data_IF_918941551706
#
_entry.id   IF_918941551706
#
_cell.length_a   1.000
_cell.length_b   1.000
_cell.length_c   1.000
_cell.angle_alpha   90.00
_cell.angle_beta   90.00
_cell.angle_gamma   90.00
#
_symmetry.space_group_name_H-M   'P 1'
#
loop_
_entity.id
_entity.type
_entity.pdbx_description
1 polymer ?
#
# COMPACT_ATOMS: atom_id res chain seq x y z
N UNK A 1 -57.13 -21.41 -15.98
CA UNK A 1 -56.40 -20.60 -15.38
C UNK A 1 -55.52 -21.24 -14.98
N UNK A 2 -53.95 -21.29 -15.91
CA UNK A 2 -52.80 -22.02 -15.27
C UNK A 2 -52.01 -20.97 -14.63
N UNK A 3 -51.44 -21.50 -13.36
CA UNK A 3 -50.91 -20.88 -12.70
C UNK A 3 -49.14 -20.59 -12.63
N UNK A 4 -49.10 -19.05 -13.05
CA UNK A 4 -47.91 -17.92 -13.42
C UNK A 4 -47.29 -18.92 -12.53
N UNK A 5 -45.91 -19.54 -12.79
CA UNK A 5 -44.64 -19.46 -11.96
C UNK A 5 -44.38 -18.58 -10.84
N UNK A 6 -43.70 -18.52 -9.78
CA UNK A 6 -43.22 -17.27 -9.31
C UNK A 6 -41.67 -17.67 -9.27
N UNK A 7 -41.19 -16.91 -9.85
CA UNK A 7 -40.14 -17.14 -10.82
C UNK A 7 -39.55 -16.41 -9.36
N UNK A 8 -38.36 -17.64 -9.46
CA UNK A 8 -36.79 -18.08 -8.32
C UNK A 8 -36.30 -16.54 -8.38
N UNK A 9 -36.34 -15.31 -8.06
CA UNK A 9 -34.75 -14.51 -7.94
C UNK A 9 -34.01 -14.67 -7.35
N UNK A 10 -33.26 -15.73 -7.80
CA UNK A 10 -31.57 -15.56 -7.64
C UNK A 10 -30.98 -14.64 -7.00
N UNK A 11 -30.68 -14.37 -5.79
CA UNK A 11 -30.26 -13.33 -4.67
C UNK A 11 -28.96 -13.23 -5.80
N UNK A 12 -29.23 -12.29 -6.56
CA UNK A 12 -27.38 -11.73 -7.31
C UNK A 12 -26.35 -12.55 -5.98
N UNK A 13 -25.35 -13.18 -5.82
CA UNK A 13 -24.30 -13.18 -5.05
C UNK A 13 -23.71 -11.90 -5.29
N UNK A 14 -23.59 -10.58 -4.42
CA UNK A 14 -23.03 -9.60 -3.64
C UNK A 14 -21.92 -9.87 -4.06
N UNK A 15 -21.34 -8.73 -5.77
CA UNK A 15 -20.11 -9.03 -6.61
C UNK A 15 -19.28 -9.15 -5.03
N UNK A 16 -18.29 -9.23 -5.11
CA UNK A 16 -16.75 -8.51 -4.04
C UNK A 16 -17.15 -6.98 -4.22
N UNK A 17 -17.47 -5.73 -3.41
CA UNK A 17 -17.23 -4.52 -3.50
C UNK A 17 -15.22 -4.58 -3.57
N UNK A 18 -14.93 -3.91 -4.45
CA UNK A 18 -13.77 -3.52 -4.81
C UNK A 18 -13.46 -2.41 -4.42
N UNK A 19 -12.52 -2.24 -3.68
CA UNK A 19 -11.75 -0.78 -3.12
C UNK A 19 -10.85 -0.45 -2.91
N UNK A 20 -10.39 0.88 -2.96
CA UNK A 20 -9.12 1.17 -1.66
C UNK A 20 -9.70 1.96 -1.22
N UNK A 21 -8.23 2.07 0.04
CA UNK A 21 -8.48 2.34 1.07
C UNK A 21 -7.13 3.10 1.93
N UNK A 22 -7.73 4.43 2.28
CA UNK A 22 -6.68 5.62 2.65
C UNK A 22 -6.98 5.81 4.27
N UNK A 23 -5.75 5.88 5.00
CA UNK A 23 -6.14 6.15 6.67
C UNK A 23 -4.87 6.11 7.46
N UNK A 24 -4.94 6.76 8.53
CA UNK A 24 -3.45 7.07 9.33
C UNK A 24 -3.10 8.69 9.03
N UNK A 25 -2.49 8.57 9.99
CA UNK A 25 -1.40 10.16 9.48
C UNK A 25 -1.76 11.22 9.82
N UNK A 26 -0.93 12.11 9.88
CA UNK A 26 -1.35 13.55 10.20
C UNK A 26 -2.22 14.46 9.80
N UNK A 27 -3.33 14.62 10.22
CA UNK A 27 -4.64 15.23 9.88
C UNK A 27 -5.96 14.03 9.08
N UNK A 28 -5.99 12.85 9.31
CA UNK A 28 -6.50 11.73 9.20
C UNK A 28 -6.82 11.33 10.19
N UNK A 29 -5.86 11.32 11.39
CA UNK A 29 -5.99 10.52 12.27
C UNK A 29 -6.86 9.25 11.88
N UNK A 30 -7.33 8.10 13.32
CA UNK A 30 -7.94 7.06 12.88
C UNK A 30 -8.76 6.96 11.52
N UNK A 31 -9.51 7.94 10.67
CA UNK A 31 -10.34 8.40 9.84
C UNK A 31 -9.97 7.14 8.36
N UNK A 32 -10.88 6.12 7.90
CA UNK A 32 -10.29 5.78 6.73
C UNK A 32 -11.26 6.35 6.08
N UNK A 33 -10.83 6.51 5.05
CA UNK A 33 -11.05 6.73 3.28
C UNK A 33 -11.20 5.88 2.19
N UNK A 34 -12.33 5.28 1.94
CA UNK A 34 -13.09 4.22 0.93
C UNK A 34 -13.53 4.57 -0.12
N UNK A 35 -12.71 4.16 -1.53
CA UNK A 35 -12.45 4.60 -2.52
C UNK A 35 -13.11 3.51 -3.36
N UNK A 36 -14.10 3.21 -3.67
CA UNK A 36 -15.12 2.15 -4.38
C UNK A 36 -14.65 1.90 -6.04
N UNK A 37 -13.94 0.98 -6.66
CA UNK A 37 -13.66 1.25 -7.98
C UNK A 37 -14.95 0.41 -8.84
N UNK A 38 -14.92 0.53 -10.08
CA UNK A 38 -13.82 1.62 -10.69
C UNK A 38 -14.38 3.05 -10.71
N UNK A 39 -15.18 3.52 -9.89
CA UNK A 39 -15.57 4.94 -10.38
C UNK A 39 -15.46 6.10 -8.99
N UNK A 40 -14.17 5.40 -8.31
CA UNK A 40 -13.45 6.10 -7.41
C UNK A 40 -14.17 6.68 -6.62
N UNK A 41 -15.69 6.18 -6.27
CA UNK A 41 -16.84 7.02 -5.20
C UNK A 41 -16.13 7.16 -3.55
N UNK A 42 -16.03 7.91 -3.13
CA UNK A 42 -15.00 7.94 -1.91
C UNK A 42 -16.36 8.45 -1.04
N UNK A 43 -16.35 7.42 0.30
CA UNK A 43 -17.05 7.26 1.24
C UNK A 43 -15.97 7.05 2.84
N UNK A 44 -16.46 7.86 3.92
CA UNK A 44 -15.76 7.31 5.09
C UNK A 44 -16.16 6.31 5.96
N UNK A 45 -15.87 5.89 6.52
CA UNK A 45 -16.00 4.48 7.64
C UNK A 45 -16.23 4.90 8.61
N UNK A 46 -17.49 4.50 8.79
CA UNK A 46 -18.32 4.54 10.26
C UNK A 46 -17.15 4.27 11.59
N UNK A 47 -16.63 3.06 11.39
CA UNK A 47 -15.18 2.88 12.19
C UNK A 47 -14.01 3.17 11.69
N UNK A 48 -13.08 3.35 12.46
CA UNK A 48 -11.67 4.10 12.29
C UNK A 48 -11.15 3.36 12.72
N UNK A 49 -9.35 3.46 12.58
CA UNK A 49 -8.51 2.66 13.50
C UNK A 49 -8.84 2.71 14.93
N UNK A 50 -7.96 1.59 15.60
CA UNK A 50 -8.08 1.51 16.77
C UNK A 50 -7.05 2.80 17.43
N UNK A 51 -6.05 3.41 16.51
CA UNK A 51 -5.15 4.14 16.70
C UNK A 51 -5.39 5.17 15.78
N UNK A 52 -4.15 6.42 16.22
CA UNK A 52 -4.04 7.77 15.52
C UNK A 52 -3.10 8.03 14.61
N UNK A 53 -2.02 7.08 14.85
CA UNK A 53 -0.64 7.13 14.44
C UNK A 53 -0.36 7.52 13.19
N UNK A 54 0.83 8.01 12.62
CA UNK A 54 1.38 8.27 11.35
C UNK A 54 2.55 7.42 10.85
N UNK A 55 2.17 6.99 9.29
CA UNK A 55 3.37 5.92 9.28
C UNK A 55 3.02 4.27 9.76
N UNK A 56 1.40 3.97 9.11
CA UNK A 56 1.39 2.48 9.63
C UNK A 56 1.22 2.20 8.23
N UNK A 57 1.83 0.53 8.18
CA UNK A 57 1.42 -0.51 7.28
C UNK A 57 0.37 -0.57 6.43
N UNK A 58 -0.15 -0.74 5.60
CA UNK A 58 -1.08 -1.25 4.84
C UNK A 58 -0.82 -2.47 4.07
N UNK A 59 -1.59 -3.78 4.33
CA UNK A 59 -1.40 -5.18 3.58
C UNK A 59 -2.88 -5.42 3.82
N UNK A 60 -2.85 -5.85 2.25
CA UNK A 60 -4.24 -6.98 2.07
C UNK A 60 -4.36 -8.49 1.80
N UNK A 61 -5.32 -8.80 2.43
CA UNK A 61 -5.49 -10.51 1.68
C UNK A 61 -7.14 -9.90 0.69
N UNK A 62 -7.09 -9.72 -0.87
CA UNK A 62 -8.15 -9.28 -1.22
C UNK A 62 -9.00 -10.68 -1.31
N UNK A 63 -10.41 -9.83 -1.54
CA UNK A 63 -11.33 -10.59 -1.03
C UNK A 63 -12.09 -10.53 0.19
N UNK A 64 -11.12 -10.74 0.90
CA UNK A 64 -11.31 -11.10 2.92
C UNK A 64 -11.18 -9.58 3.96
N UNK A 65 -9.53 -9.30 3.73
CA UNK A 65 -9.89 -8.30 4.31
C UNK A 65 -8.38 -7.36 4.01
N UNK A 66 -8.30 -6.36 4.56
CA UNK A 66 -7.28 -5.84 4.91
C UNK A 66 -6.77 -5.24 6.64
N UNK A 67 -5.33 -4.70 6.29
CA UNK A 67 -4.58 -4.40 7.98
C UNK A 67 -3.81 -3.46 7.49
N UNK A 68 -4.06 -2.92 8.51
CA UNK A 68 -2.97 -1.63 8.70
C UNK A 68 -2.11 -1.79 10.24
N UNK A 69 -0.96 -2.19 9.99
CA UNK A 69 0.20 -2.51 11.17
C UNK A 69 1.50 -1.57 12.02
N UNK A 70 1.23 -1.06 12.92
CA UNK A 70 2.23 -0.38 13.53
C UNK A 70 2.24 1.12 13.34
N UNK A 71 2.95 2.23 13.74
CA UNK A 71 2.89 3.72 13.85
C UNK A 71 3.77 4.26 14.45
N UNK A 72 4.13 5.39 14.36
CA UNK A 72 5.39 6.26 14.49
C UNK A 72 5.40 6.77 16.10
N UNK A 73 4.47 6.83 16.50
CA UNK A 73 4.54 6.50 18.07
C UNK A 73 4.81 4.61 18.28
N UNK A 74 6.03 4.57 18.07
CA UNK A 74 6.17 3.09 18.11
C UNK A 74 5.31 2.21 18.67
N UNK A 75 4.32 1.54 17.58
CA UNK A 75 3.42 0.88 18.21
C UNK A 75 3.09 -0.61 17.70
N UNK A 76 3.18 -2.00 18.01
CA UNK A 76 3.07 -3.11 17.66
C UNK A 76 1.61 -3.23 17.03
N UNK A 77 0.50 -2.58 17.44
CA UNK A 77 -0.80 -3.07 17.30
C UNK A 77 -0.98 -3.35 15.27
N UNK A 78 -1.57 -3.97 14.82
CA UNK A 78 -2.44 -4.63 13.96
C UNK A 78 -3.86 -4.52 13.53
N UNK A 79 -4.49 -3.78 13.09
CA UNK A 79 -6.19 -3.35 12.73
C UNK A 79 -6.15 -4.29 11.59
N UNK A 80 -7.00 -5.31 11.69
CA UNK A 80 -7.55 -5.97 10.52
C UNK A 80 -9.44 -5.15 10.28
N UNK A 81 -9.38 -5.15 8.67
CA UNK A 81 -10.83 -4.43 8.78
C UNK A 81 -11.26 -5.49 7.28
N UNK A 82 -12.31 -5.92 7.78
CA UNK A 82 -13.28 -7.20 6.70
C UNK A 82 -13.92 -6.14 5.94
N UNK A 83 -13.39 -6.95 4.52
CA UNK A 83 -13.83 -6.28 3.38
C UNK A 83 -15.54 -6.82 2.97
N UNK A 84 -15.66 -7.83 3.57
CA UNK A 84 -17.65 -8.03 3.41
C UNK A 84 -18.52 -7.13 4.01
N UNK A 85 -17.60 -6.21 4.80
CA UNK A 85 -18.92 -5.09 6.08
C UNK A 85 -18.09 -4.07 6.95
N UNK A 86 -16.92 -3.78 6.16
CA UNK A 86 -16.14 -2.49 6.53
C UNK A 86 -15.81 -2.84 8.10
N UNK A 87 -15.85 -3.57 8.77
CA UNK A 87 -15.84 -3.80 10.31
C UNK A 87 -13.95 -3.94 10.88
N UNK A 88 -14.30 -3.55 12.02
CA UNK A 88 -12.70 -3.62 12.36
C UNK A 88 -12.53 -4.44 13.82
N UNK A 89 -11.38 -5.35 13.58
CA UNK A 89 -11.16 -6.23 14.43
C UNK A 89 -9.26 -5.87 15.07
N UNK A 90 -8.84 -5.41 15.79
CA UNK A 90 -7.60 -5.32 16.30
C UNK A 90 -6.96 -7.05 16.52
N UNK A 91 -5.87 -7.55 15.76
CA UNK A 91 -4.98 -8.61 16.28
C UNK A 91 -4.64 -8.96 17.56
N UNK A 92 -4.63 -9.86 17.85
CA UNK A 92 -4.48 -10.59 19.56
C UNK A 92 -2.70 -10.74 19.36
N UNK A 93 -1.96 -10.60 18.16
CA UNK A 93 -0.71 -10.88 17.83
C UNK A 93 -0.37 -9.27 16.67
N UNK A 94 0.48 -8.55 17.15
CA UNK A 94 1.06 -7.95 16.51
C UNK A 94 2.08 -7.73 15.88
N UNK A 95 2.70 -6.84 15.66
CA UNK A 95 4.52 -7.14 15.02
C UNK A 95 5.87 -7.22 16.13
N UNK A 96 6.56 -7.94 15.84
CA UNK A 96 7.78 -8.52 16.39
C UNK A 96 8.11 -7.12 17.34
N UNK A 97 8.29 -6.46 16.98
CA UNK A 97 8.77 -4.69 17.23
C UNK A 97 8.12 -3.94 17.10
N UNK A 98 7.67 -3.16 18.00
CA UNK A 98 6.63 -2.06 17.79
C UNK A 98 7.88 -0.78 16.53
N UNK A 99 7.03 -0.53 15.36
CA UNK A 99 7.42 0.33 14.19
C UNK A 99 6.61 1.18 13.81
N UNK A 100 6.56 2.14 12.99
CA UNK A 100 5.92 2.58 11.88
C UNK A 100 6.72 2.70 10.69
N UNK A 101 6.31 3.78 9.34
CA UNK A 101 7.56 4.12 8.23
C UNK A 101 8.03 2.63 7.65
N UNK A 102 7.12 1.37 8.00
CA UNK A 102 7.48 0.09 7.52
C UNK A 102 7.11 0.31 5.72
N UNK A 103 7.69 -0.87 5.17
CA UNK A 103 7.08 -0.58 3.97
C UNK A 103 6.43 -2.43 4.11
N UNK A 104 5.15 -1.97 3.28
CA UNK A 104 4.15 -3.36 3.09
C UNK A 104 4.20 -4.16 2.01
N UNK A 105 3.97 -5.11 1.93
CA UNK A 105 3.57 -6.15 0.93
C UNK A 105 3.16 -7.17 1.26
N UNK A 106 2.02 -7.37 0.24
CA UNK A 106 1.09 -8.91 0.04
C UNK A 106 1.95 -9.64 -1.30
N UNK A 107 1.07 -11.02 -0.38
CA UNK A 107 0.42 -12.18 -1.60
C UNK A 107 -0.76 -12.19 -1.37
N UNK A 108 -1.84 -12.30 -2.12
CA UNK A 108 -3.51 -12.64 -1.31
C UNK A 108 -3.46 -13.83 -1.37
N UNK A 109 -3.89 -14.51 -0.54
CA UNK A 109 -4.34 -15.79 -0.20
C UNK A 109 -3.34 -16.46 0.37
N UNK A 110 -2.33 -15.77 0.28
CA UNK A 110 -0.81 -16.91 1.39
C UNK A 110 -0.30 -15.67 2.79
N UNK A 111 -0.32 -14.44 2.27
CA UNK A 111 0.72 -13.61 3.91
C UNK A 111 0.65 -12.03 2.84
N UNK A 112 0.44 -11.59 4.15
CA UNK A 112 1.18 -10.18 4.10
C UNK A 112 2.23 -9.40 5.12
N UNK A 113 3.46 -8.94 4.20
CA UNK A 113 4.67 -8.44 5.36
C UNK A 113 4.42 -7.04 5.37
N UNK A 114 5.19 -7.15 6.61
CA UNK A 114 6.00 -6.06 7.18
C UNK A 114 7.71 -5.47 7.02
N UNK A 115 8.04 -4.74 6.22
CA UNK A 115 9.06 -4.66 6.06
C UNK A 115 10.08 -3.91 6.42
N UNK A 116 11.37 -3.81 7.56
CA UNK A 116 11.62 -2.40 7.95
C UNK A 116 10.91 -1.96 9.23
N UNK A 117 11.58 -0.39 9.00
CA UNK A 117 10.57 0.71 9.37
C UNK A 117 11.49 1.17 10.27
N UNK A 118 10.34 1.78 11.31
CA UNK A 118 11.52 2.04 12.71
C UNK A 118 12.70 2.98 13.21
N UNK A 119 13.69 2.71 13.73
CA UNK A 119 14.78 3.28 13.60
C UNK A 119 15.87 2.33 12.57
N UNK A 120 15.37 2.55 11.48
CA UNK A 120 15.73 1.41 10.23
C UNK A 120 15.95 0.32 10.58
N UNK A 121 15.46 -0.76 10.61
CA UNK A 121 15.11 -2.20 10.68
C UNK A 121 15.52 -2.79 9.49
N UNK A 122 15.86 -3.65 9.42
CA UNK A 122 16.16 -5.27 8.72
C UNK A 122 14.69 -6.17 8.94
N UNK A 123 13.96 -5.83 10.15
CA UNK A 123 13.10 -6.74 10.28
C UNK A 123 11.85 -7.22 9.25
N UNK A 124 11.54 -8.55 9.31
CA UNK A 124 10.31 -8.49 7.96
C UNK A 124 9.47 -9.74 8.88
N UNK A 125 8.91 -9.15 9.47
CA UNK A 125 7.36 -10.04 9.86
C UNK A 125 6.24 -10.34 8.71
N UNK A 126 5.94 -11.53 9.01
CA UNK A 126 4.78 -11.92 8.06
C UNK A 126 4.03 -13.22 8.83
N UNK A 127 2.67 -12.79 8.19
CA UNK A 127 1.31 -12.43 8.31
C UNK A 127 0.98 -13.58 7.62
N UNK A 128 0.78 -14.56 8.17
CA UNK A 128 0.30 -15.95 7.06
C UNK A 128 -1.00 -15.65 7.33
N UNK A 129 -2.22 -15.83 5.71
CA UNK A 129 -3.34 -15.96 5.87
C UNK A 129 -4.11 -17.41 5.10
N UNK A 130 -5.40 -17.70 6.20
CA UNK A 130 -6.31 -16.76 7.04
C UNK A 130 -6.06 -16.48 8.37
N UNK A 131 -4.80 -17.49 9.15
CA UNK A 131 -4.75 -17.55 10.29
C UNK A 131 -4.43 -16.22 10.88
N UNK A 132 -4.05 -15.47 10.59
CA UNK A 132 -3.70 -13.98 10.51
C UNK A 132 -2.06 -14.01 11.84
N UNK A 133 -1.65 -15.45 11.85
CA UNK A 133 -0.39 -16.14 12.62
C UNK A 133 1.00 -15.26 11.91
N UNK A 134 1.81 -14.97 12.74
CA UNK A 134 2.80 -13.73 12.76
C UNK A 134 3.85 -14.68 13.09
N UNK A 135 4.69 -14.78 11.88
CA UNK A 135 6.83 -15.02 11.94
C UNK A 135 7.76 -13.91 11.55
N UNK A 136 8.63 -13.71 12.24
CA UNK A 136 9.62 -13.22 11.72
C UNK A 136 10.40 -13.77 10.67
N UNK A 137 10.43 -13.21 9.91
CA UNK A 137 11.64 -14.47 8.79
C UNK A 137 12.93 -14.32 9.22
N UNK A 138 13.82 -15.46 9.20
CA UNK A 138 15.71 -15.46 9.30
C UNK A 138 16.00 -14.18 8.36
N UNK A 139 15.53 -14.08 6.64
CA UNK A 139 16.59 -13.35 6.11
C UNK A 139 15.67 -11.76 5.90
N UNK A 140 15.82 -10.88 6.63
CA UNK A 140 15.33 -9.83 6.82
C UNK A 140 16.03 -8.68 5.70
N UNK A 141 16.24 -7.44 5.46
CA UNK A 141 16.78 -6.64 4.60
C UNK A 141 17.94 -6.55 4.78
N UNK A 142 18.86 -6.50 3.35
CA UNK A 142 20.53 -6.82 3.43
C UNK A 142 20.81 -4.97 3.96
N UNK A 143 19.88 -3.73 3.68
CA UNK A 143 20.30 -2.78 4.70
C UNK A 143 19.15 -2.40 5.28
N UNK A 144 19.32 -2.32 6.48
CA UNK A 144 18.14 -1.81 7.02
C UNK A 144 17.40 0.11 6.34
N UNK A 145 16.14 0.28 6.65
CA UNK A 145 15.81 1.00 6.17
C UNK A 145 14.15 1.62 6.39
N UNK A 146 13.44 2.38 6.23
CA UNK A 146 12.52 3.14 7.10
C UNK A 146 11.68 3.86 5.52
N UNK A 147 10.73 4.13 5.95
CA UNK A 147 9.95 5.20 4.37
C UNK A 147 10.60 4.88 3.38
N UNK A 148 10.24 3.54 2.72
CA UNK A 148 10.75 2.84 2.03
C UNK A 148 9.22 2.78 0.94
N UNK A 149 9.35 2.58 -0.10
CA UNK A 149 7.79 2.36 -1.34
C UNK A 149 7.99 0.80 -1.30
N UNK A 150 6.91 0.22 -1.09
CA UNK A 150 6.44 -1.11 -1.48
C UNK A 150 5.99 -1.52 -2.54
N UNK A 151 6.11 -2.92 -3.24
CA UNK A 151 5.37 -3.51 -4.43
C UNK A 151 5.28 -4.83 -4.14
N UNK A 152 4.02 -4.83 -5.15
CA UNK A 152 3.52 -6.21 -4.91
C UNK A 152 3.28 -7.24 -6.41
N UNK A 153 4.25 -8.20 -6.96
CA UNK A 153 3.67 -8.95 -7.70
C UNK A 153 3.34 -9.94 -7.31
N UNK A 154 1.66 -10.42 -6.97
CA UNK A 154 1.02 -11.47 -6.69
C UNK A 154 1.46 -13.10 -6.99
N UNK A 155 1.95 -13.37 -6.06
CA UNK A 155 2.52 -15.27 -6.66
C UNK A 155 3.71 -15.37 -6.72
N UNK A 156 4.28 -14.24 -7.28
CA UNK A 156 6.15 -14.08 -7.78
C UNK A 156 6.90 -13.12 -6.60
N UNK A 157 6.71 -11.98 -6.43
CA UNK A 157 7.51 -11.32 -5.11
C UNK A 157 7.09 -10.48 -4.59
N UNK A 158 7.54 -9.39 -3.80
CA UNK A 158 7.41 -8.05 -2.96
C UNK A 158 8.81 -7.93 -3.05
N UNK A 159 8.70 -6.21 -3.42
CA UNK A 159 9.77 -5.30 -3.27
C UNK A 159 9.63 -4.70 -2.14
N UNK A 160 10.94 -3.41 -1.56
CA UNK A 160 11.01 -3.07 -0.70
C UNK A 160 11.59 -1.92 -1.77
N UNK A 161 11.74 -1.11 -1.85
CA UNK A 161 12.88 0.10 -2.74
C UNK A 161 12.64 1.73 -2.19
N UNK A 162 14.15 2.05 -2.30
CA UNK A 162 14.56 3.59 -2.23
C UNK A 162 14.00 3.14 -0.06
N UNK A 163 14.15 5.09 0.30
CA UNK A 163 13.79 4.75 1.89
C UNK A 163 14.88 5.31 2.96
N UNK A 164 15.13 5.05 3.76
CA UNK A 164 16.14 6.12 4.59
C UNK A 164 17.00 4.92 5.79
N UNK A 165 18.22 5.21 5.71
CA UNK A 165 18.99 4.02 7.09
C UNK A 165 20.01 5.03 7.68
N UNK A 166 19.86 6.51 7.51
CA UNK A 166 20.94 7.59 7.57
C UNK A 166 21.28 8.34 6.62
N UNK A 167 20.96 7.78 5.80
CA UNK A 167 21.29 8.24 3.96
C UNK A 167 20.07 8.10 2.85
N UNK A 168 19.84 8.77 2.30
CA UNK A 168 18.27 8.06 1.11
C UNK A 168 19.41 7.39 0.23
N UNK A 169 18.42 5.95 0.08
CA UNK A 169 18.60 4.64 -0.85
C UNK A 169 18.11 4.64 -2.55
N UNK A 170 18.46 4.08 -3.17
CA UNK A 170 18.32 4.03 -4.66
C UNK A 170 17.58 2.67 -5.03
N UNK A 171 18.44 1.48 -3.69
CA UNK A 171 18.23 0.45 -3.50
C UNK A 171 16.97 -0.59 -3.92
N UNK A 172 16.52 -1.28 -4.60
CA UNK A 172 15.70 -2.19 -4.50
C UNK A 172 15.62 -3.54 -4.13
N UNK A 173 15.16 -4.33 -2.91
CA UNK A 173 15.03 -5.53 -2.64
C UNK A 173 13.97 -6.53 -2.93
N UNK A 174 14.35 -7.67 -3.35
CA UNK A 174 13.18 -8.09 -3.79
C UNK A 174 12.91 -9.49 -2.90
N UNK A 175 11.43 -10.00 -2.41
CA UNK A 175 11.47 -11.43 -1.76
C UNK A 175 10.53 -12.06 -2.67
N UNK A 176 11.43 -13.11 -2.63
CA UNK A 176 10.38 -14.05 -3.54
C UNK A 176 9.13 -15.24 -3.32
N UNK A 177 8.47 -14.61 -3.58
CA UNK A 177 7.13 -15.46 -2.74
C UNK A 177 7.34 -17.12 -3.51
N UNK A 178 6.81 -18.07 -2.99
CA UNK A 178 6.36 -18.06 -1.40
C UNK A 178 8.03 -18.47 -0.66
N UNK A 179 9.14 -18.65 -0.97
CA UNK A 179 9.98 -19.07 -0.63
C UNK A 179 10.57 -17.90 0.56
N UNK A 180 10.47 -16.65 0.29
CA UNK A 180 10.53 -15.41 0.98
C UNK A 180 12.33 -15.46 0.89
N UNK A 181 12.96 -15.62 -0.34
CA UNK A 181 14.37 -15.33 -0.40
C UNK A 181 14.28 -14.19 -1.13
N UNK A 182 15.71 -13.78 -0.33
CA UNK A 182 15.82 -12.39 -0.74
C UNK A 182 16.75 -12.11 -1.83
N UNK A 183 16.59 -11.23 -2.82
CA UNK A 183 18.16 -10.93 -3.85
C UNK A 183 18.08 -8.89 -3.32
N UNK A 184 18.77 -8.54 -4.49
CA UNK A 184 18.72 -7.14 -4.86
C UNK A 184 18.66 -6.60 -5.95
N UNK A 185 17.97 -5.85 -6.27
CA UNK A 185 17.66 -5.54 -7.91
C UNK A 185 19.29 -4.84 -8.70
N UNK A 186 19.37 -5.29 -9.29
CA UNK A 186 20.80 -4.88 -10.15
C UNK A 186 20.63 -3.42 -10.28
N UNK A 187 18.74 -2.58 -10.43
CA UNK A 187 19.01 -1.62 -11.10
C UNK A 187 18.18 -0.66 -9.85
N UNK A 188 18.35 0.30 -9.15
CA UNK A 188 17.53 1.17 -8.39
C UNK A 188 16.32 1.97 -8.36
N UNK A 189 16.13 2.79 -7.98
CA UNK A 189 15.30 4.06 -8.84
C UNK A 189 16.03 5.28 -9.22
N UNK A 190 15.55 6.02 -9.93
CA UNK A 190 16.90 7.14 -10.60
C UNK A 190 17.54 7.77 -9.61
N UNK A 191 17.07 8.07 -8.68
CA UNK A 191 17.67 8.93 -7.97
C UNK A 191 17.13 8.73 -6.15
N UNK A 192 18.00 8.66 -5.53
CA UNK A 192 18.44 8.69 -3.91
C UNK A 192 16.98 8.87 -3.09
N UNK A 193 15.71 8.17 -2.61
CA UNK A 193 15.26 9.40 -2.02
C UNK A 193 14.51 8.37 -0.92
N UNK A 194 13.81 9.06 -0.18
CA UNK A 194 12.77 8.64 1.43
C UNK A 194 11.61 9.06 1.33
N UNK A 195 10.90 8.68 2.08
CA UNK A 195 9.31 8.71 2.19
C UNK A 195 8.44 8.73 0.55
N UNK A 196 9.11 7.62 0.03
CA UNK A 196 8.08 7.25 -0.93
C UNK A 196 7.08 6.42 -1.24
N UNK A 197 6.22 6.74 -2.11
CA UNK A 197 4.92 5.77 -2.05
C UNK A 197 5.38 4.43 -3.17
N UNK A 198 5.40 3.61 -2.88
CA UNK A 198 4.73 2.55 -3.99
C UNK A 198 3.31 1.71 -4.47
N UNK A 199 3.08 1.43 -5.36
CA UNK A 199 2.12 0.25 -5.96
C UNK A 199 2.61 -0.30 -6.79
N UNK A 200 1.63 -1.35 -7.12
CA UNK A 200 1.59 -2.43 -8.26
C UNK A 200 0.29 -2.73 -8.72
N UNK A 201 0.72 -2.83 -10.44
CA UNK A 201 -0.40 -3.60 -11.66
C UNK A 201 0.40 -4.85 -11.46
N UNK A 202 -0.50 -5.87 -10.43
CA UNK A 202 0.63 -6.98 -10.68
C UNK A 202 0.34 -8.08 -11.96
N UNK A 203 1.70 -8.82 -12.19
CA UNK A 203 1.60 -9.37 -13.32
C UNK A 203 2.33 -8.05 -14.51
N UNK A 204 2.32 -7.04 -14.21
CA UNK A 204 3.39 -6.19 -15.28
C UNK A 204 3.73 -4.83 -14.94
N UNK A 205 3.52 -4.69 -13.85
CA UNK A 205 4.81 -3.35 -13.19
C UNK A 205 4.67 -2.96 -11.99
N UNK A 206 5.35 -2.78 -11.25
CA UNK A 206 5.34 -1.89 -9.76
C UNK A 206 5.79 -0.67 -10.07
N UNK A 207 5.26 0.41 -9.03
CA UNK A 207 5.84 1.68 -9.74
C UNK A 207 6.49 2.15 -8.18
N UNK A 208 7.27 3.34 -7.97
CA UNK A 208 8.00 4.27 -6.85
C UNK A 208 7.66 5.37 -7.50
N UNK A 209 7.07 6.34 -6.46
CA UNK A 209 6.99 7.64 -6.72
C UNK A 209 7.19 8.97 -5.81
N UNK A 210 7.41 9.74 -5.82
CA UNK A 210 7.62 11.15 -5.15
C UNK A 210 8.70 11.03 -4.32
N UNK A 211 8.39 11.27 -3.47
CA UNK A 211 9.81 11.11 -2.20
C UNK A 211 10.88 12.84 -1.95
N UNK A 212 11.36 12.39 -0.74
CA UNK A 212 12.66 13.34 -0.81
C UNK A 212 13.57 13.03 -0.59
N UNK A 213 14.41 14.10 -1.91
CA UNK A 213 15.82 13.84 -2.05
C UNK A 213 16.25 14.94 -1.78
N UNK A 214 17.20 15.95 -1.92
CA UNK A 214 17.47 17.30 -1.03
C UNK A 214 15.91 18.28 -0.81
N UNK A 215 15.19 18.25 -2.28
CA UNK A 215 14.05 18.25 -1.88
C UNK A 215 12.96 17.29 -2.60
N UNK A 216 11.40 18.06 -2.66
CA UNK A 216 10.20 16.95 -2.94
C UNK A 216 10.75 16.46 -4.08
N UNK A 217 10.16 15.52 -4.61
CA UNK A 217 10.29 14.93 -6.17
C UNK A 217 8.76 14.75 -7.27
N UNK A 218 8.58 15.01 -8.56
CA UNK A 218 7.30 14.06 -9.06
C UNK A 218 7.85 12.57 -9.72
N UNK A 219 8.90 12.66 -9.45
CA UNK A 219 9.59 11.39 -10.47
C UNK A 219 8.61 10.02 -10.10
N UNK A 220 8.14 9.30 -11.46
CA UNK A 220 7.56 8.24 -10.98
C UNK A 220 8.94 7.08 -11.77
N UNK A 221 9.07 5.82 -10.97
CA UNK A 221 10.06 5.00 -11.28
C UNK A 221 9.78 3.75 -11.51
N UNK A 222 9.33 2.80 -12.88
CA UNK A 222 8.28 1.87 -12.84
C UNK A 222 9.22 0.71 -13.35
N UNK A 223 9.10 -0.69 -12.73
CA UNK A 223 9.77 -1.62 -12.73
C UNK A 223 8.46 -2.74 -13.92
N UNK A 224 8.72 -3.44 -14.75
CA UNK A 224 8.42 -4.03 -15.30
C UNK A 224 8.36 -5.50 -14.65
N UNK A 225 7.28 -6.49 -14.73
CA UNK A 225 7.29 -7.80 -14.16
C UNK A 225 7.62 -8.69 -15.54
N UNK A 226 7.99 -9.82 -15.41
CA UNK A 226 9.11 -10.65 -14.15
C UNK A 226 10.70 -10.03 -14.20
N UNK A 227 10.52 -9.33 -14.99
CA UNK A 227 12.33 -8.93 -15.54
C UNK A 227 12.79 -7.69 -14.98
N UNK A 228 11.99 -7.24 -14.24
CA UNK A 228 12.44 -6.17 -12.97
C UNK A 228 12.85 -4.73 -14.03
N UNK A 229 12.92 -4.43 -14.91
CA UNK A 229 13.75 -3.52 -15.65
C UNK A 229 13.10 -2.30 -15.35
N UNK A 230 13.64 -1.31 -14.92
CA UNK A 230 13.42 0.01 -14.86
C UNK A 230 13.15 1.03 -15.69
N UNK A 231 12.08 1.96 -15.76
CA UNK A 231 12.35 3.06 -16.56
C UNK A 231 11.32 4.29 -15.46
N UNK A 232 10.95 5.27 -16.05
CA UNK A 232 10.42 6.96 -15.37
C UNK A 232 9.96 6.95 -16.58
N UNK A 233 8.37 6.85 -15.97
CA UNK A 233 7.61 7.59 -16.70
C UNK A 233 7.86 9.23 -16.98
N UNK A 234 7.25 9.44 -17.94
CA UNK A 234 7.08 10.55 -18.73
C UNK A 234 6.46 11.81 -17.92
N UNK A 235 5.19 11.27 -17.78
CA UNK A 235 4.18 12.13 -16.68
C UNK A 235 4.67 11.81 -14.97
N UNK A 236 4.90 12.20 -14.16
CA UNK A 236 5.11 11.91 -12.94
C UNK A 236 4.67 12.56 -12.30
N UNK A 237 4.21 12.65 -11.18
CA UNK A 237 3.23 13.30 -9.83
C UNK A 237 2.71 14.36 -10.57
N UNK A 238 1.76 15.46 -10.32
CA UNK A 238 1.23 16.80 -10.48
C UNK A 238 2.03 17.23 -9.77
N UNK A 239 2.31 17.12 -8.13
CA UNK A 239 2.81 18.12 -7.32
C UNK A 239 3.95 17.14 -6.38
N UNK A 240 5.05 17.49 -6.53
CA UNK A 240 6.53 17.15 -5.78
C UNK A 240 5.38 16.99 -4.53
N UNK A 241 6.49 15.83 -4.00
CA UNK A 241 5.43 15.17 -2.61
C UNK A 241 6.00 14.34 -2.28
N UNK A 242 5.71 14.03 -0.41
CA UNK A 242 6.81 13.10 -0.08
C UNK A 242 5.58 12.80 1.18
N UNK A 243 6.02 11.10 1.73
CA UNK A 243 5.03 10.87 2.66
C UNK A 243 3.75 10.47 2.40
N UNK A 244 3.38 9.90 0.94
CA UNK A 244 2.01 9.91 0.15
C UNK A 244 2.08 8.07 0.33
N UNK A 245 0.78 7.87 0.12
CA UNK A 245 0.89 6.16 -0.20
C UNK A 245 0.01 6.15 -1.63
N UNK A 246 0.75 4.57 -1.80
CA UNK A 246 -0.36 4.18 -3.31
C UNK A 246 -1.16 3.02 -2.73
N UNK A 247 -2.09 2.70 -3.77
CA UNK A 247 -2.82 1.42 -3.83
C UNK A 247 -3.04 1.23 -5.13
N UNK A 248 -3.28 0.19 -5.59
CA UNK A 248 -4.18 -0.25 -6.56
C UNK A 248 -5.24 -1.09 -6.79
N UNK A 249 -6.22 -0.85 -7.85
CA UNK A 249 -6.74 -1.71 -9.03
C UNK A 249 -6.28 -2.84 -9.98
N UNK A 250 -5.60 -3.79 -9.85
CA UNK A 250 -4.52 -4.78 -10.84
C UNK A 250 -5.37 -4.33 -11.92
N UNK A 251 -5.05 -4.54 -13.56
CA UNK A 251 -5.50 -4.40 -14.64
C UNK A 251 -6.10 -3.22 -15.05
N UNK A 252 -6.68 -1.90 -13.97
CA UNK A 252 -7.10 -0.92 -14.12
C UNK A 252 -6.54 0.25 -13.75
N UNK A 253 -6.39 0.67 -12.58
CA UNK A 253 -5.40 2.15 -12.19
C UNK A 253 -4.69 1.77 -11.21
N UNK A 254 -3.40 2.25 -10.87
CA UNK A 254 -2.85 2.79 -9.76
C UNK A 254 -3.23 3.86 -9.02
N UNK A 255 -2.78 4.69 -7.35
CA UNK A 255 -3.48 5.67 -7.01
C UNK A 255 -2.03 6.22 -6.05
N UNK A 256 -2.22 7.35 -5.98
CA UNK A 256 -1.31 8.08 -4.95
C UNK A 256 -1.88 9.11 -4.21
N UNK A 257 -2.19 9.41 -3.13
CA UNK A 257 -2.83 9.85 -2.31
C UNK A 257 -2.07 10.71 -1.04
N UNK A 258 -2.55 12.15 -0.75
CA UNK A 258 -2.03 12.87 0.44
C UNK A 258 -0.54 13.02 -0.01
N UNK A 259 -0.01 12.84 1.34
CA UNK A 259 1.73 13.43 1.24
C UNK A 259 1.70 14.67 1.91
N UNK A 260 2.90 15.68 1.59
CA UNK A 260 3.21 16.42 1.70
C UNK A 260 4.48 17.32 0.93
N UNK A 261 5.15 19.07 0.74
CA UNK A 261 5.72 19.20 0.34
C UNK A 261 6.31 20.81 1.10
N UNK A 262 7.39 21.16 1.51
CA UNK A 262 7.22 21.90 2.18
C UNK A 262 6.58 22.61 3.51
N UNK A 263 5.90 21.65 4.21
CA UNK A 263 4.63 22.19 5.45
C UNK A 263 3.42 22.11 4.78
N UNK A 264 3.39 22.39 3.48
CA UNK A 264 1.71 21.95 2.94
C UNK A 264 1.62 20.46 2.72
N UNK A 265 0.45 20.27 3.58
CA UNK A 265 -0.33 18.64 3.36
C UNK A 265 -1.37 18.85 2.12
N UNK A 266 -1.67 17.60 1.84
CA UNK A 266 -2.52 17.42 0.34
C UNK A 266 -3.49 16.31 0.53
N UNK A 267 -4.64 17.16 0.30
CA UNK A 267 -6.07 15.61 0.20
C UNK A 267 -6.02 15.18 -1.31
N UNK A 268 -5.32 15.70 -2.19
CA UNK A 268 -5.85 15.01 -3.60
C UNK A 268 -5.25 13.76 -3.96
N UNK A 269 -5.98 12.84 -4.35
CA UNK A 269 -5.65 11.44 -5.27
C UNK A 269 -5.25 11.74 -6.76
N UNK A 270 -4.01 11.13 -7.00
CA UNK A 270 -3.88 11.00 -8.35
C UNK A 270 -3.84 9.51 -9.05
N UNK A 271 -4.77 9.59 -9.62
CA UNK A 271 -5.17 8.25 -10.57
C UNK A 271 -4.14 7.64 -12.10
N UNK A 272 -3.69 7.00 -11.86
CA UNK A 272 -2.82 6.41 -13.18
C UNK A 272 -3.46 5.05 -13.71
N UNK A 273 -3.91 5.99 -14.70
CA UNK A 273 -4.52 4.32 -15.81
C UNK A 273 -3.68 3.54 -16.41
N UNK A 274 -4.26 2.25 -16.32
CA UNK A 274 -3.52 1.03 -16.37
C UNK A 274 -3.78 0.93 -18.05
N UNK A 275 -2.78 0.02 -19.12
CA UNK A 275 -1.80 0.48 -19.13
C UNK A 275 -0.83 1.39 -19.32
N UNK A 276 -1.40 2.54 -19.87
CA UNK A 276 -1.45 3.59 -20.55
C UNK A 276 -0.28 4.50 -19.75
N UNK A 277 -0.40 4.13 -18.30
CA UNK A 277 0.44 4.97 -17.23
C UNK A 277 -0.24 6.63 -17.55
N UNK A 278 -1.25 6.96 -18.08
CA UNK A 278 -2.03 8.66 -18.13
C UNK A 278 -2.35 8.96 -16.50
N UNK A 279 -2.14 9.81 -16.10
CA UNK A 279 -2.39 10.40 -14.54
C UNK A 279 -3.46 11.45 -15.45
N UNK A 280 -4.81 11.62 -13.74
CA UNK A 280 -5.78 12.27 -13.34
C UNK A 280 -5.59 12.54 -12.26
N UNK A 281 -6.31 13.45 -12.06
CA UNK A 281 -6.76 13.99 -10.50
C UNK A 281 -7.90 13.33 -10.06
N UNK A 282 -8.22 12.88 -9.59
CA UNK A 282 -9.65 12.65 -8.57
C UNK A 282 -10.79 13.89 -8.13
N UNK A 283 -11.89 14.03 -8.99
CA UNK A 283 -12.50 15.16 -8.14
C UNK A 283 -12.69 14.97 -6.81
N UNK A 284 -12.81 14.14 -6.39
CA UNK A 284 -13.06 14.18 -5.06
C UNK A 284 -11.48 13.24 -4.10
N UNK A 285 -10.74 14.01 -3.10
CA UNK A 285 -9.86 14.09 -2.87
C UNK A 285 -9.97 12.84 -1.32
N UNK A 286 -8.93 12.68 -0.27
CA UNK A 286 -8.70 12.48 0.55
C UNK A 286 -10.06 13.13 1.47
N UNK A 287 -10.36 13.21 2.75
CA UNK A 287 -11.39 13.55 3.64
C UNK A 287 -10.73 14.96 3.98
N UNK A 288 -9.39 14.58 4.53
CA UNK A 288 -8.80 16.05 5.31
C UNK A 288 -6.97 16.28 4.13
N UNK A 289 -6.46 16.85 4.35
CA UNK A 289 -5.34 16.77 4.02
C UNK A 289 -4.16 16.41 4.85
N UNK A 290 -3.54 15.36 4.70
CA UNK A 290 -2.95 14.38 5.10
C UNK A 290 -1.47 13.53 4.50
N UNK A 291 -0.54 13.88 5.93
CA UNK A 291 0.87 13.16 5.29
C UNK A 291 1.17 11.84 6.32
N UNK A 292 1.91 11.08 5.88
CA UNK A 292 2.29 9.53 6.63
C UNK A 292 1.01 8.97 7.17
N UNK A 293 0.04 8.80 5.58
CA UNK A 293 -0.59 7.84 5.48
C UNK A 293 -0.38 6.60 5.24
N UNK A 294 -1.23 5.82 4.91
CA UNK A 294 -1.25 4.07 4.82
C UNK A 294 -2.06 3.54 3.98
N UNK A 295 -1.91 3.19 2.95
CA UNK A 295 -2.66 2.59 1.79
C UNK A 295 -3.04 1.15 1.99
N UNK A 296 -4.30 0.12 1.17
CA UNK A 296 -4.18 -0.94 0.63
C UNK A 296 -5.43 -0.72 -0.57
N UNK A 297 -5.65 -2.22 -0.96
CA UNK A 297 -6.49 -2.11 -1.91
C UNK A 297 -7.66 -3.57 -1.63
N UNK A 298 -8.45 -3.76 -1.97
CA UNK A 298 -9.43 -4.94 -1.98
C UNK A 298 -9.46 -5.18 -3.40
N UNK A 299 -8.36 -5.58 -4.12
CA UNK A 299 -8.21 -5.90 -5.68
C UNK A 299 -9.00 -7.05 -6.26
N UNK A 300 -9.15 -7.11 -7.16
CA UNK A 300 -9.89 -8.64 -8.42
C UNK A 300 -8.51 -10.11 -8.29
N UNK A 301 -9.15 -10.42 -7.51
CA UNK A 301 -8.19 -11.96 -7.39
C UNK A 301 -8.91 -12.65 -8.46
#
# INVERSE_FOLDING_TARGET
>A
MSPIPLGIFAASAAGIIRAGYFTGGVGLGATVNKFTFPLDIRSILATGLSFTENGPSGFANSGVAGYFAGGNSPIATVDKLSFADDSRTTLGTGLSVARGDATPMSNSGVAGYVVGGGSYSTVVDKFAFPSDSRTTLGTGLSTARANAGGMSNQGVAGYSGAGYDGGRLSSVEKFAFPSDTRSTLGTGVTTAAASVAGMANSGVAGYISGGNTPGTITTVNKFAFPGDSRSVLATGLATARNNHKGMAETGVAGYFGGGNTGGTSYSDVEKFAFPSDSRSILATGLSGAGYGVSAMANEAV
#
